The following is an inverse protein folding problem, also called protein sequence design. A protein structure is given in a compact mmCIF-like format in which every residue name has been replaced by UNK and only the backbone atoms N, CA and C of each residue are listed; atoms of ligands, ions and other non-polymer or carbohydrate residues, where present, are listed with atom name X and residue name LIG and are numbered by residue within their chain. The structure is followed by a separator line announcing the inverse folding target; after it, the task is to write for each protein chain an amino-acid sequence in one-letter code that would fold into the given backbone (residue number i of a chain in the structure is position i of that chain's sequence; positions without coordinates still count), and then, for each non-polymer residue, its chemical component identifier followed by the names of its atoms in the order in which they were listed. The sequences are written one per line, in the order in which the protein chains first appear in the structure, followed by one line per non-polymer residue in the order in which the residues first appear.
data_IF_274523072257
#
_entry.id   IF_274523072257
#
_cell.length_a   1.000
_cell.length_b   1.000
_cell.length_c   1.000
_cell.angle_alpha   90.00
_cell.angle_beta   90.00
_cell.angle_gamma   90.00
#
_symmetry.space_group_name_H-M   'P 1'
#
loop_
_entity.id
_entity.type
_entity.pdbx_description
1 polymer ?
#
# COMPACT_ATOMS: atom_id res chain seq x y z
N UNK A 1 5.75 12.14 9.09
CA UNK A 1 5.51 10.63 8.95
C UNK A 1 3.67 10.90 9.56
N UNK A 2 3.88 12.00 11.14
CA UNK A 2 2.47 11.67 11.19
C UNK A 2 1.13 12.15 10.53
N UNK A 3 1.45 13.39 10.15
CA UNK A 3 0.11 13.52 9.63
C UNK A 3 -0.05 12.99 8.38
N UNK A 4 0.68 12.76 7.80
CA UNK A 4 0.36 11.64 6.25
C UNK A 4 -0.51 10.39 7.13
N UNK A 5 -0.12 9.90 8.03
CA UNK A 5 -0.83 8.88 8.81
C UNK A 5 -2.21 8.94 9.69
N UNK A 6 -2.27 10.46 10.09
CA UNK A 6 -3.35 11.33 9.96
C UNK A 6 -4.64 11.33 9.55
N UNK A 7 -4.01 11.88 7.63
CA UNK A 7 -4.83 12.10 6.85
C UNK A 7 -5.46 10.79 6.48
N UNK A 8 -4.21 9.59 6.29
CA UNK A 8 -5.04 8.23 6.39
C UNK A 8 -6.66 7.55 7.32
N UNK A 9 -5.82 7.70 8.35
CA UNK A 9 -6.93 7.67 9.48
C UNK A 9 -8.17 8.73 9.19
N UNK A 10 -7.92 9.48 8.66
CA UNK A 10 -9.39 10.18 8.62
C UNK A 10 -9.96 9.91 7.35
N UNK A 11 -9.49 9.33 6.26
CA UNK A 11 -10.26 8.56 5.05
C UNK A 11 -10.71 7.90 5.53
N UNK A 12 -10.78 6.83 6.89
CA UNK A 12 -11.87 5.76 7.10
C UNK A 12 -12.84 6.26 7.75
N UNK A 13 -14.00 5.87 7.07
CA UNK A 13 -14.88 6.25 7.26
C UNK A 13 -15.10 5.74 9.02
N UNK A 14 -16.13 6.27 9.92
CA UNK A 14 -16.74 5.84 11.22
C UNK A 14 -17.06 4.35 11.26
N UNK A 15 -18.33 3.97 10.45
CA UNK A 15 -18.80 2.89 10.38
C UNK A 15 -17.94 2.36 9.34
N UNK A 16 -16.86 1.05 9.62
CA UNK A 16 -16.40 -0.05 8.65
C UNK A 16 -17.21 -1.24 8.90
N UNK A 17 -17.43 -1.95 7.97
CA UNK A 17 -17.65 -3.61 8.00
C UNK A 17 -16.61 -4.36 8.06
N UNK A 18 -15.35 -4.19 8.74
CA UNK A 18 -13.90 -4.62 9.08
C UNK A 18 -13.31 -4.32 10.17
N UNK A 19 -12.90 -4.35 10.97
CA UNK A 19 -11.93 -4.18 12.06
C UNK A 19 -9.67 -4.13 11.11
N UNK A 20 -10.32 -4.81 10.18
CA UNK A 20 -9.01 -4.62 9.76
C UNK A 20 -8.91 -3.97 8.68
N UNK A 21 -9.03 -2.42 8.57
CA UNK A 21 -8.51 -1.17 7.82
C UNK A 21 -7.68 -1.05 7.22
N UNK A 22 -6.40 -1.68 7.01
CA UNK A 22 -4.99 -1.17 7.15
C UNK A 22 -4.32 -2.31 5.78
N UNK A 23 -4.02 -2.26 4.62
CA UNK A 23 -3.45 -3.02 3.89
C UNK A 23 -1.94 -2.82 4.28
N UNK A 24 -1.42 -3.62 4.03
CA UNK A 24 0.51 -4.17 3.98
C UNK A 24 0.97 -4.99 3.40
N UNK A 25 1.79 -3.97 2.27
CA UNK A 25 2.25 -5.64 1.78
C UNK A 25 3.96 -5.07 1.31
N UNK A 26 5.30 -6.05 1.46
CA UNK A 26 5.98 -5.49 0.74
C UNK A 26 6.53 -6.33 -0.93
N UNK A 27 7.21 -5.57 -1.38
CA UNK A 27 8.13 -5.91 -2.70
C UNK A 27 9.21 -5.91 -2.89
N UNK A 28 9.87 -7.26 -2.95
CA UNK A 28 10.95 -7.25 -2.93
C UNK A 28 11.59 -7.68 -3.93
N UNK A 29 12.62 -6.69 -4.94
CA UNK A 29 13.26 -6.98 -6.12
C UNK A 29 14.26 -8.01 -6.11
N UNK A 30 14.75 -8.72 -6.60
CA UNK A 30 16.11 -9.29 -6.56
C UNK A 30 16.84 -8.53 -6.48
N UNK A 31 17.91 -9.11 -5.52
CA UNK A 31 19.40 -8.31 -5.18
C UNK A 31 20.21 -7.49 -6.30
N UNK A 32 20.29 -8.27 -7.59
CA UNK A 32 20.53 -7.56 -8.81
C UNK A 32 19.61 -6.77 -9.15
N UNK A 33 18.41 -6.55 -9.21
CA UNK A 33 17.92 -5.26 -9.93
C UNK A 33 18.33 -4.21 -8.80
N UNK A 34 18.37 -3.33 -9.74
CA UNK A 34 18.32 -2.55 -9.21
C UNK A 34 17.30 -1.36 -9.74
N UNK A 35 16.53 -1.18 -9.16
CA UNK A 35 15.24 -0.31 -9.66
C UNK A 35 15.58 1.35 -9.25
N UNK A 36 15.61 1.92 -10.34
CA UNK A 36 15.34 3.96 -9.82
C UNK A 36 13.68 3.98 -8.88
N UNK A 37 14.17 5.02 -8.14
CA UNK A 37 13.25 5.31 -7.93
C UNK A 37 11.78 5.43 -7.88
N UNK A 38 11.56 5.77 -9.37
CA UNK A 38 10.50 6.21 -10.70
C UNK A 38 10.11 4.84 -11.10
N UNK A 39 10.65 3.99 -11.17
CA UNK A 39 10.70 2.67 -11.64
C UNK A 39 9.85 1.70 -10.50
N UNK A 40 10.18 1.89 -9.18
CA UNK A 40 9.12 1.45 -7.89
C UNK A 40 8.02 2.02 -7.83
N UNK A 41 7.81 3.46 -7.98
CA UNK A 41 6.50 3.80 -8.04
C UNK A 41 5.53 3.58 -8.67
N UNK A 42 6.60 3.13 -10.28
CA UNK A 42 5.51 2.95 -11.38
C UNK A 42 4.87 1.07 -10.96
N UNK A 43 6.04 0.42 -10.41
CA UNK A 43 5.70 -1.30 -9.91
C UNK A 43 4.67 -1.34 -8.95
N UNK A 44 4.94 -0.04 -7.85
CA UNK A 44 3.83 -0.17 -6.73
C UNK A 44 2.63 0.58 -7.42
N UNK A 45 2.32 1.31 -8.48
CA UNK A 45 1.07 1.46 -8.80
C UNK A 45 0.39 0.77 -9.85
N UNK A 46 0.95 0.12 -10.55
CA UNK A 46 0.47 -0.91 -11.02
C UNK A 46 -0.05 -2.09 -10.39
N UNK A 47 0.75 -2.45 -9.19
CA UNK A 47 0.52 -3.47 -8.44
C UNK A 47 -0.38 -3.23 -7.46
N UNK A 48 -1.27 -1.78 -7.23
CA UNK A 48 -2.33 -1.54 -6.49
C UNK A 48 -3.49 -1.66 -7.49
N UNK A 49 -3.37 -1.30 -8.58
CA UNK A 49 -4.10 -1.37 -9.66
C UNK A 49 -5.11 -2.17 -9.96
N UNK A 50 -4.17 -3.68 -9.81
CA UNK A 50 -4.25 -4.82 -10.25
C UNK A 50 -4.92 -5.96 -9.28
N UNK A 51 -4.74 -5.57 -8.12
CA UNK A 51 -5.36 -5.92 -6.46
C UNK A 51 -6.66 -5.16 -6.08
N UNK A 52 -6.64 -4.37 -7.02
CA UNK A 52 -8.45 -3.32 -6.89
C UNK A 52 -8.21 -2.41 -6.18
N UNK A 53 -7.03 -1.65 -5.26
CA UNK A 53 -6.63 -1.23 -4.28
C UNK A 53 -6.60 0.18 -5.15
N UNK A 54 -5.91 0.63 -6.80
CA UNK A 54 -5.61 1.68 -7.49
C UNK A 54 -6.35 3.11 -6.93
N UNK A 55 -7.61 3.03 -6.79
CA UNK A 55 -8.14 3.97 -5.93
C UNK A 55 -8.22 4.34 -4.11
N UNK A 56 -7.47 3.95 -3.67
CA UNK A 56 -7.25 4.11 -2.37
C UNK A 56 -6.00 5.31 -2.27
N UNK A 57 -5.79 6.07 -1.07
CA UNK A 57 -4.54 6.45 -0.81
C UNK A 57 -3.79 5.36 -0.65
N UNK A 58 -2.15 5.47 -0.60
CA UNK A 58 -1.64 4.76 -0.42
C UNK A 58 -0.03 5.46 -0.15
N UNK A 59 0.94 5.07 1.08
CA UNK A 59 2.16 5.35 1.20
C UNK A 59 3.28 4.19 0.79
N UNK A 60 4.20 4.72 -0.15
CA UNK A 60 5.84 3.61 -0.51
C UNK A 60 6.75 4.09 0.13
N UNK A 61 7.25 2.93 0.91
CA UNK A 61 8.22 3.10 1.52
C UNK A 61 9.42 2.32 1.31
N UNK A 62 10.82 3.38 0.85
CA UNK A 62 11.29 2.52 0.52
C UNK A 62 12.57 2.10 1.53
N UNK A 63 12.70 1.02 1.89
CA UNK A 63 13.90 0.27 2.91
C UNK A 63 15.05 0.10 2.37
N UNK A 64 16.33 -0.14 3.15
CA UNK A 64 17.89 -0.42 2.33
C UNK A 64 18.51 -1.01 3.73
N UNK A 65 17.97 -1.58 4.41
CA UNK A 65 18.08 -1.97 6.02
C UNK A 65 18.82 -3.44 6.03
N UNK A 66 18.26 -4.06 4.64
CA UNK A 66 19.09 -5.77 4.38
C UNK A 66 19.60 -5.59 3.11
N UNK A 67 20.15 -6.58 2.76
CA UNK A 67 20.68 -6.37 1.56
C UNK A 67 20.60 -6.35 0.24
N UNK A 68 19.10 -5.97 0.12
CA UNK A 68 18.06 -5.99 -1.08
C UNK A 68 17.56 -4.46 -0.95
N UNK A 69 17.22 -3.55 -2.13
CA UNK A 69 16.05 -2.57 -1.71
C UNK A 69 15.11 -3.43 -1.74
N UNK A 70 14.14 -3.03 -0.90
CA UNK A 70 12.56 -3.48 -1.17
C UNK A 70 11.80 -2.15 -0.59
N UNK A 71 10.70 -1.84 -0.96
CA UNK A 71 9.56 -1.49 -0.87
C UNK A 71 8.00 -1.94 -0.06
N UNK A 72 7.81 -0.92 0.90
CA UNK A 72 6.39 -1.48 1.75
C UNK A 72 5.18 -0.71 1.12
N UNK A 73 4.58 -0.67 1.00
CA UNK A 73 3.21 0.18 0.34
C UNK A 73 1.91 -0.50 1.29
N UNK A 74 1.78 0.85 2.28
CA UNK A 74 0.94 0.84 3.30
C UNK A 74 -0.80 1.60 2.78
N UNK A 75 -1.69 0.68 2.95
CA UNK A 75 -2.84 1.50 2.33
C UNK A 75 -4.37 1.05 3.17
N UNK A 76 -5.54 1.37 2.84
CA UNK A 76 -6.69 0.90 3.39
C UNK A 76 -7.56 -0.09 2.56
N UNK A 77 -7.95 -0.78 3.22
CA UNK A 77 -9.05 -2.18 3.15
C UNK A 77 -9.93 -1.71 3.12
N UNK A 78 -10.59 -0.25 2.76
CA UNK A 78 -11.68 0.27 2.96
C UNK A 78 -12.48 1.25 1.82
N UNK A 79 -13.16 1.56 1.60
CA UNK A 79 -13.47 2.95 0.55
C UNK A 79 -14.04 3.51 1.11
N UNK A 80 -14.27 4.83 0.31
CA UNK A 80 -15.04 6.14 1.01
C UNK A 80 -16.19 5.69 1.69
N UNK A 81 -16.69 4.40 1.50
CA UNK A 81 -18.23 4.65 2.43
C UNK A 81 -18.07 3.26 3.20
N UNK A 82 -16.93 2.97 3.51
CA UNK A 82 -16.79 1.91 4.62
C UNK A 82 -16.84 0.64 4.08
N UNK A 83 -16.45 0.54 2.98
CA UNK A 83 -17.10 -0.96 2.67
C UNK A 83 -15.70 -1.88 2.49
N UNK A 84 -15.68 -3.08 2.94
CA UNK A 84 -14.54 -3.77 2.31
C UNK A 84 -14.22 -3.78 1.17
N UNK A 85 -12.90 -3.68 0.45
CA UNK A 85 -12.54 -3.98 -0.65
C UNK A 85 -12.24 -5.53 -0.68
N UNK A 86 -12.32 -5.67 -1.84
CA UNK A 86 -12.03 -7.49 -1.85
C UNK A 86 -10.22 -7.63 -1.85
N UNK A 87 -10.13 -8.63 -0.98
CA UNK A 87 -8.96 -8.63 -0.52
C UNK A 87 -8.31 -10.18 -1.44
N UNK A 88 -9.10 -10.77 -1.95
CA UNK A 88 -8.59 -12.20 -2.52
C UNK A 88 -7.22 -12.61 -3.03
N UNK A 89 -6.76 -10.91 -3.49
CA UNK A 89 -5.54 -10.97 -4.21
C UNK A 89 -3.93 -10.70 -3.20
N UNK A 90 -4.73 -10.46 -2.04
CA UNK A 90 -3.82 -10.35 -1.15
C UNK A 90 -3.13 -11.29 -0.31
N UNK A 91 -2.66 -12.22 -1.07
CA UNK A 91 -1.24 -13.39 -1.00
C UNK A 91 -0.14 -13.27 0.39
#
# INVERSE_FOLDING_TARGET
MDKVLADMQKAIPEQCRTKKTVFHCSLNPHPDEKLSDERLTQIAKEYMEELGYGKQPYIVFKHNDIAREHIHIVSLRVDSQGRKINDKYEG
#
